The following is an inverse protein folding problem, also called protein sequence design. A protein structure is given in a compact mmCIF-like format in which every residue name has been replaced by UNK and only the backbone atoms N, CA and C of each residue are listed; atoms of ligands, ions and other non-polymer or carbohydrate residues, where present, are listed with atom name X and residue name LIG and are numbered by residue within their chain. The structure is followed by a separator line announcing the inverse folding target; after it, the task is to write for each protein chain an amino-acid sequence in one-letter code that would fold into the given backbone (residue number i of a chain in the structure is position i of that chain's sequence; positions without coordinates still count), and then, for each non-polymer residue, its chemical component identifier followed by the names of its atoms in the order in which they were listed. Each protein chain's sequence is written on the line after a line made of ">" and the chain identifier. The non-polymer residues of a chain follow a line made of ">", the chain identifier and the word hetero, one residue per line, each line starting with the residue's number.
data_IF_041032415127
#
_entry.id   IF_041032415127
#
_cell.length_a   1.000
_cell.length_b   1.000
_cell.length_c   1.000
_cell.angle_alpha   90.00
_cell.angle_beta   90.00
_cell.angle_gamma   90.00
#
_symmetry.space_group_name_H-M   'P 1'
#
loop_
_entity.id
_entity.type
_entity.pdbx_description
1 polymer ?
#
# COMPACT_ATOMS: atom_id res chain seq x y z
N UNK A 1 -13.83 -11.65 21.22
CA UNK A 1 -13.08 -12.20 20.74
C UNK A 1 -12.96 -11.55 19.23
N UNK A 2 -13.45 -10.61 18.46
CA UNK A 2 -13.91 -10.11 17.43
C UNK A 2 -13.28 -8.34 17.25
N UNK A 3 -11.66 -9.04 17.49
CA UNK A 3 -11.22 -7.80 16.44
C UNK A 3 -9.40 -8.23 15.50
N UNK A 4 -9.65 -9.94 15.21
CA UNK A 4 -8.67 -9.89 14.57
C UNK A 4 -9.35 -11.06 12.70
N UNK A 5 -10.63 -10.84 12.85
CA UNK A 5 -11.22 -10.67 11.36
C UNK A 5 -10.74 -9.55 10.34
N UNK A 6 -10.90 -8.54 10.51
CA UNK A 6 -10.74 -7.63 9.28
C UNK A 6 -8.99 -7.41 8.66
N UNK A 7 -8.24 -7.69 9.71
CA UNK A 7 -7.12 -7.84 9.32
C UNK A 7 -6.74 -8.62 7.66
N UNK A 8 -7.20 -9.65 7.84
CA UNK A 8 -7.42 -11.19 6.83
C UNK A 8 -7.68 -10.36 5.18
N UNK A 9 -8.66 -9.55 5.41
CA UNK A 9 -9.05 -8.60 3.74
C UNK A 9 -8.18 -7.34 3.29
N UNK A 10 -7.77 -6.95 4.50
CA UNK A 10 -6.81 -5.38 4.19
C UNK A 10 -5.84 -5.92 4.01
N UNK A 11 -5.04 -7.38 4.45
CA UNK A 11 -3.69 -7.44 4.14
C UNK A 11 -3.85 -8.27 2.60
N UNK A 12 -5.00 -9.03 2.14
CA UNK A 12 -5.22 -10.00 1.24
C UNK A 12 -5.18 -8.41 -0.35
N UNK A 13 -6.03 -7.30 0.31
CA UNK A 13 -5.99 -6.38 -0.71
C UNK A 13 -4.81 -5.71 -1.10
N UNK A 14 -4.13 -5.68 -0.16
CA UNK A 14 -3.13 -5.23 -0.27
C UNK A 14 -2.29 -6.22 -1.02
N UNK A 15 -2.50 -7.78 -0.81
CA UNK A 15 -1.44 -8.45 -1.63
C UNK A 15 -1.79 -8.82 -3.26
N UNK A 16 -3.20 -7.92 -3.48
CA UNK A 16 -3.81 -8.01 -4.94
C UNK A 16 -3.29 -6.89 -5.52
N UNK A 17 -2.30 -5.99 -4.89
CA UNK A 17 -2.58 -4.78 -5.40
C UNK A 17 -3.21 -3.73 -5.31
N UNK A 18 -4.32 -3.43 -4.45
CA UNK A 18 -5.41 -3.03 -4.16
C UNK A 18 -5.91 -2.39 -3.20
N UNK A 19 -5.86 -0.76 -3.83
CA UNK A 19 -6.17 0.05 -2.10
C UNK A 19 -7.49 -0.26 -1.47
N UNK A 20 -6.95 -0.40 -0.19
CA UNK A 20 -8.01 -0.90 0.66
C UNK A 20 -9.45 -0.04 1.48
N UNK A 21 -9.15 1.76 0.20
CA UNK A 21 -10.54 2.39 0.40
C UNK A 21 -11.31 2.45 -0.89
N UNK A 22 -10.75 2.59 -2.12
CA UNK A 22 -11.45 2.99 -3.48
C UNK A 22 -11.71 1.76 -4.22
N UNK A 23 -11.01 0.15 -3.91
CA UNK A 23 -10.77 -0.69 -5.07
C UNK A 23 -9.94 -0.59 -5.91
N UNK A 24 -9.53 0.58 -6.24
CA UNK A 24 -8.34 0.58 -7.77
C UNK A 24 -6.92 -0.12 -7.38
N UNK A 25 -6.94 -0.79 -8.75
CA UNK A 25 -5.99 -1.44 -8.62
C UNK A 25 -4.49 -0.31 -8.35
N UNK A 26 -3.67 -0.38 -7.39
CA UNK A 26 -2.36 0.38 -7.28
C UNK A 26 -1.47 0.82 -8.32
N UNK A 27 -1.17 -0.29 -9.01
CA UNK A 27 -0.41 -0.29 -10.41
C UNK A 27 -0.51 0.89 -11.11
N UNK A 28 -1.88 1.65 -10.86
CA UNK A 28 -2.92 2.32 -12.06
C UNK A 28 -2.58 3.51 -11.06
N UNK A 29 -1.77 3.72 -9.74
CA UNK A 29 -1.30 4.49 -8.92
C UNK A 29 -0.44 5.38 -9.47
N UNK A 30 -0.05 6.35 -9.00
CA UNK A 30 1.81 6.95 -9.18
C UNK A 30 2.48 6.60 -8.38
N UNK A 31 3.28 5.93 -8.98
CA UNK A 31 5.03 4.84 -8.28
C UNK A 31 5.81 5.84 -8.24
N UNK A 32 6.80 6.29 -7.55
CA UNK A 32 7.83 6.80 -7.58
C UNK A 32 8.70 6.16 -6.32
N UNK A 33 10.04 6.24 -6.75
CA UNK A 33 10.75 5.95 -5.73
C UNK A 33 10.85 6.21 -4.45
N UNK A 34 10.88 5.76 -3.48
CA UNK A 34 10.88 6.32 -1.88
C UNK A 34 11.67 7.08 -1.38
N UNK A 35 12.10 8.47 -1.68
CA UNK A 35 13.08 9.07 -0.65
C UNK A 35 13.72 8.79 0.87
N UNK A 36 12.88 8.38 1.52
CA UNK A 36 12.60 7.89 3.24
C UNK A 36 12.71 6.44 3.33
N UNK A 37 12.37 5.49 2.35
CA UNK A 37 12.70 4.16 3.05
C UNK A 37 13.57 3.45 1.54
N UNK A 38 14.53 2.85 1.89
CA UNK A 38 15.26 2.43 0.77
C UNK A 38 15.05 0.96 0.41
N UNK A 39 15.00 0.93 -0.82
CA UNK A 39 14.49 -0.24 -1.94
C UNK A 39 13.22 -0.37 -1.64
N UNK A 40 12.11 0.63 -1.43
CA UNK A 40 11.11 0.73 -1.51
C UNK A 40 10.58 1.70 -2.36
N UNK A 41 9.48 1.62 -2.97
CA UNK A 41 8.49 2.42 -4.20
C UNK A 41 7.47 3.41 -3.09
N UNK A 42 6.79 4.50 -3.27
CA UNK A 42 5.82 5.48 -2.81
C UNK A 42 4.75 5.64 -3.94
N UNK A 43 3.40 4.29 -3.65
CA UNK A 43 2.70 4.64 -4.89
C UNK A 43 1.63 5.09 -4.09
N UNK A 44 0.93 6.17 -5.09
CA UNK A 44 -0.12 6.95 -4.73
C UNK A 44 -1.12 6.67 -5.00
N UNK A 45 -2.51 6.39 -4.47
CA UNK A 45 -3.52 5.85 -5.59
C UNK A 45 -4.59 6.98 -5.62
N UNK A 46 -5.52 6.91 -6.40
CA UNK A 46 -6.23 8.00 -7.58
C UNK A 46 -7.27 8.57 -6.37
N UNK A 47 -7.42 7.82 -5.37
CA UNK A 47 -8.74 8.67 -3.82
C UNK A 47 -7.13 9.63 -2.84
N UNK A 48 -5.96 9.49 -3.21
CA UNK A 48 -5.14 10.08 -2.38
C UNK A 48 -4.29 9.59 -1.49
N UNK A 49 -5.04 8.36 -1.27
CA UNK A 49 -4.25 7.65 -0.28
C UNK A 49 -3.03 7.14 -0.72
N UNK A 50 -1.56 7.28 0.27
CA UNK A 50 -0.42 6.77 0.25
C UNK A 50 -0.37 5.41 0.42
N UNK A 51 0.64 4.22 -0.26
CA UNK A 51 0.98 3.35 -0.17
C UNK A 51 2.94 2.74 -0.46
N UNK A 52 3.39 2.11 0.72
CA UNK A 52 4.45 1.42 0.00
C UNK A 52 4.97 0.67 -0.50
N UNK A 53 5.33 0.26 -1.55
CA UNK A 53 5.55 -1.12 -2.43
C UNK A 53 6.73 -1.26 -1.73
N UNK A 54 6.86 -2.63 -1.24
CA UNK A 54 8.75 -3.71 -1.31
C UNK A 54 9.15 -4.40 -2.43
N UNK A 55 9.27 -3.80 -3.70
CA UNK A 55 9.95 -4.54 -4.78
C UNK A 55 10.65 -6.43 -4.26
N UNK A 56 11.58 -6.10 -2.83
CA UNK A 56 12.00 -7.45 -2.37
C UNK A 56 10.76 -8.23 -2.07
N UNK A 57 10.03 -8.15 -1.53
CA UNK A 57 8.96 -8.72 -0.87
C UNK A 57 7.50 -8.82 -1.64
N UNK A 58 7.72 -8.12 -2.49
CA UNK A 58 6.23 -7.51 -3.64
C UNK A 58 5.24 -7.68 -2.86
N UNK A 59 4.98 -6.90 -1.53
CA UNK A 59 4.14 -6.53 -0.74
C UNK A 59 3.94 -5.16 -0.45
N UNK A 60 2.29 -3.99 -0.98
CA UNK A 60 2.10 -2.95 -0.15
C UNK A 60 1.76 -2.74 0.65
N UNK A 61 2.24 -2.28 1.79
CA UNK A 61 1.47 -0.95 2.81
C UNK A 61 1.30 -0.16 3.39
N UNK A 62 0.48 0.40 3.80
CA UNK A 62 0.37 1.93 3.93
C UNK A 62 1.76 2.67 4.31
N UNK A 63 1.49 3.96 3.61
CA UNK A 63 2.36 4.68 4.01
C UNK A 63 2.43 5.13 5.71
N UNK A 64 3.63 5.27 6.27
CA UNK A 64 3.18 6.30 7.73
C UNK A 64 3.18 7.67 6.91
N UNK A 65 2.78 8.57 8.22
CA UNK A 65 2.82 9.64 8.35
C UNK A 65 4.61 10.36 7.83
N UNK A 66 4.95 9.62 8.55
CA UNK A 66 6.78 10.19 8.31
C UNK A 66 7.13 9.45 6.78
N UNK A 67 6.71 8.83 6.41
CA UNK A 67 7.24 8.04 5.05
C UNK A 67 6.19 9.41 3.86
N UNK A 68 5.64 10.19 4.02
CA UNK A 68 4.78 10.54 3.29
C UNK A 68 5.13 12.14 3.09
#
# INVERSE_FOLDING_TARGET
>A
MFKNIIAPVQAWLLSRGVCVGCGTTLTDGQSKPSTKVKDCDQVTCKCGRVFVYNPKTNTYRRALLSEI
#
